data_IF_451093536303
#
_entry.id   IF_451093536303
#
_cell.length_a   1.000
_cell.length_b   1.000
_cell.length_c   1.000
_cell.angle_alpha   90.00
_cell.angle_beta   90.00
_cell.angle_gamma   90.00
#
_symmetry.space_group_name_H-M   'P 1'
#
loop_
_entity.id
_entity.type
_entity.pdbx_description
1 polymer ?
#
# COMPACT_ATOMS: atom_id res chain seq x y z
N UNK A 1 23.97 -3.79 -37.13
CA UNK A 1 23.72 -3.52 -36.80
C UNK A 1 23.21 -3.65 -35.59
N UNK A 2 22.83 -4.03 -34.85
CA UNK A 2 22.24 -4.22 -33.92
C UNK A 2 21.88 -4.12 -33.43
N UNK A 3 21.62 -4.27 -32.52
CA UNK A 3 20.61 -4.63 -31.88
C UNK A 3 20.78 -4.70 -30.78
N UNK A 4 20.30 -4.74 -30.01
CA UNK A 4 20.58 -4.46 -29.22
C UNK A 4 19.88 -4.56 -28.02
N UNK A 5 19.25 -5.27 -27.67
CA UNK A 5 18.73 -5.51 -26.76
C UNK A 5 18.82 -5.15 -25.84
N UNK A 6 18.20 -4.55 -25.28
CA UNK A 6 17.72 -4.77 -24.21
C UNK A 6 17.44 -5.21 -23.81
N UNK A 7 17.40 -5.49 -23.39
CA UNK A 7 17.48 -5.44 -21.95
C UNK A 7 16.65 -4.79 -21.30
N UNK A 8 15.76 -5.59 -20.88
CA UNK A 8 15.22 -5.57 -20.11
C UNK A 8 15.75 -5.33 -19.12
N UNK A 9 16.14 -5.34 -18.61
CA UNK A 9 15.77 -4.85 -17.68
C UNK A 9 15.01 -5.02 -16.76
N UNK A 10 14.50 -4.78 -16.92
CA UNK A 10 13.35 -4.87 -16.17
C UNK A 10 13.25 -5.55 -14.83
N UNK A 11 12.48 -5.24 -14.11
CA UNK A 11 12.25 -6.17 -12.79
C UNK A 11 12.33 -7.62 -13.04
N UNK A 12 12.86 -7.95 -12.35
CA UNK A 12 13.05 -9.74 -12.51
C UNK A 12 11.72 -9.41 -11.78
N UNK A 13 10.95 -10.42 -12.46
CA UNK A 13 9.02 -10.66 -11.85
C UNK A 13 9.52 -11.65 -10.73
N UNK A 14 10.83 -12.14 -10.39
CA UNK A 14 10.71 -13.29 -9.04
C UNK A 14 11.63 -12.18 -7.90
N UNK A 15 12.01 -10.79 -8.06
CA UNK A 15 12.71 -10.03 -7.23
C UNK A 15 11.49 -9.19 -6.31
N UNK A 16 11.08 -10.07 -5.66
CA UNK A 16 9.73 -9.75 -4.80
C UNK A 16 9.77 -9.33 -3.56
N UNK A 17 9.51 -8.57 -3.15
CA UNK A 17 9.77 -8.41 -1.31
C UNK A 17 10.99 -7.39 -0.55
N UNK A 18 10.99 -6.65 -1.70
CA UNK A 18 11.76 -5.64 -1.31
C UNK A 18 12.18 -4.63 -2.47
N UNK A 19 12.95 -3.71 -2.48
CA UNK A 19 13.59 -2.70 -3.47
C UNK A 19 11.87 -1.73 -3.94
N UNK A 20 12.48 -0.87 -5.03
CA UNK A 20 12.26 0.08 -5.42
C UNK A 20 10.91 0.08 -6.67
N UNK A 21 9.83 0.15 -6.78
CA UNK A 21 8.85 -0.16 -7.54
C UNK A 21 7.65 0.71 -7.74
N UNK A 22 7.25 1.67 -9.02
CA UNK A 22 6.01 2.21 -9.10
C UNK A 22 4.79 2.01 -9.48
N UNK A 23 4.90 0.86 -9.64
CA UNK A 23 3.89 -0.65 -9.91
C UNK A 23 4.12 -1.14 -8.57
N UNK A 24 3.57 -1.44 -7.76
CA UNK A 24 3.55 -1.87 -6.54
C UNK A 24 2.19 -3.01 -6.71
N UNK A 25 2.41 -4.33 -6.19
CA UNK A 25 1.06 -5.35 -6.09
C UNK A 25 1.16 -5.38 -4.24
N UNK A 26 -0.22 -5.53 -4.36
CA UNK A 26 -0.78 -5.92 -2.98
C UNK A 26 -1.65 -6.96 -2.28
N UNK A 27 -1.82 -7.24 -1.57
CA UNK A 27 -2.74 -8.03 -1.17
C UNK A 27 -2.99 -8.02 0.40
N UNK A 28 -4.83 -7.61 0.52
CA UNK A 28 -5.16 -7.71 1.75
C UNK A 28 -5.75 -9.14 2.27
N UNK A 29 -5.72 -9.31 3.53
CA UNK A 29 -6.30 -10.50 3.92
C UNK A 29 -6.44 -10.30 5.51
N UNK A 30 -7.18 -10.76 6.05
CA UNK A 30 -6.98 -11.13 7.56
C UNK A 30 -6.16 -11.72 8.33
N UNK A 31 -4.62 -11.20 8.87
CA UNK A 31 -4.87 -9.66 9.23
C UNK A 31 -3.83 -9.00 8.21
N UNK A 32 -3.45 -8.81 7.90
CA UNK A 32 -2.20 -8.50 6.84
C UNK A 32 -2.21 -7.31 5.61
N UNK A 33 -1.65 -6.33 5.65
CA UNK A 33 -1.23 -6.09 4.29
C UNK A 33 0.22 -6.02 4.17
N UNK A 34 0.27 -6.38 2.89
CA UNK A 34 1.66 -7.15 2.01
C UNK A 34 1.79 -6.63 0.33
N UNK A 35 3.10 -6.07 0.31
CA UNK A 35 3.55 -5.56 -0.54
C UNK A 35 4.56 -6.32 -1.23
N UNK A 36 4.58 -5.76 -2.75
CA UNK A 36 5.72 -6.49 -3.20
C UNK A 36 6.86 -5.55 -3.45
N UNK A 37 6.64 -4.19 -2.88
CA UNK A 37 7.86 -3.55 -2.84
C UNK A 37 7.94 -2.49 -1.39
N UNK A 38 9.02 -2.05 -1.35
CA UNK A 38 9.08 -0.94 0.15
C UNK A 38 8.94 0.13 0.21
N UNK A 39 9.71 0.69 -1.46
CA UNK A 39 9.57 2.18 -1.63
C UNK A 39 8.99 2.66 -3.03
N UNK A 40 8.98 3.34 -3.46
CA UNK A 40 8.82 3.81 -4.88
C UNK A 40 9.78 5.12 -5.08
N UNK A 41 9.46 5.80 -6.41
CA UNK A 41 10.36 6.75 -6.65
C UNK A 41 9.17 7.93 -6.63
N UNK A 42 9.04 9.20 -6.34
CA UNK A 42 8.58 10.27 -6.07
C UNK A 42 7.63 10.39 -7.64
N UNK A 43 6.38 10.92 -7.61
CA UNK A 43 5.46 10.62 -9.04
C UNK A 43 4.53 9.68 -8.69
N UNK A 44 4.47 9.25 -9.72
CA UNK A 44 2.57 8.37 -10.03
C UNK A 44 3.29 7.44 -9.55
N UNK A 45 2.35 6.62 -8.79
CA UNK A 45 2.95 4.76 -8.27
C UNK A 45 1.22 4.22 -8.67
N UNK A 46 1.31 3.45 -9.22
CA UNK A 46 0.18 2.41 -9.42
C UNK A 46 0.17 1.40 -8.43
N UNK A 47 -1.07 0.88 -7.37
CA UNK A 47 -0.98 -0.08 -6.60
C UNK A 47 -2.19 -1.08 -7.14
N UNK A 48 -2.09 -1.87 -7.16
CA UNK A 48 -2.98 -2.89 -7.70
C UNK A 48 -2.76 -4.33 -6.82
N UNK A 49 -3.92 -4.06 -6.24
CA UNK A 49 -4.41 -4.95 -4.39
C UNK A 49 -5.45 -6.01 -4.72
N UNK A 50 -4.69 -7.15 -4.44
CA UNK A 50 -5.91 -8.16 -4.36
C UNK A 50 -6.56 -8.40 -2.90
N UNK A 51 -7.74 -8.94 -3.15
CA UNK A 51 -8.21 -9.24 -1.84
C UNK A 51 -8.47 -10.61 -1.90
N UNK A 52 -7.73 -11.17 -0.93
CA UNK A 52 -7.58 -12.89 -0.66
C UNK A 52 -8.12 -13.05 0.83
N UNK A 53 -8.88 -12.13 1.37
CA UNK A 53 -9.45 -12.71 2.68
C UNK A 53 -10.98 -13.61 2.53
N UNK A 54 -11.22 -13.04 3.39
CA UNK A 54 -12.80 -13.88 3.51
C UNK A 54 -13.83 -12.90 3.69
N UNK A 55 -13.37 -11.85 3.75
CA UNK A 55 -14.23 -10.12 4.31
C UNK A 55 -14.00 -9.65 3.20
N UNK A 56 -14.54 -7.93 3.30
CA UNK A 56 -14.36 -6.64 2.64
C UNK A 56 -13.27 -6.15 3.20
N UNK A 57 -12.71 -5.71 2.55
CA UNK A 57 -11.48 -5.26 3.51
C UNK A 57 -11.24 -3.77 1.75
N UNK A 58 -10.45 -2.42 2.64
CA UNK A 58 -10.37 -1.43 2.21
C UNK A 58 -8.50 -1.21 2.40
N UNK A 59 -8.10 -0.22 1.15
CA UNK A 59 -6.59 0.00 1.01
C UNK A 59 -6.35 1.35 1.34
N UNK A 60 -6.14 2.11 2.04
CA UNK A 60 -5.95 3.33 2.60
C UNK A 60 -3.96 3.57 2.39
N UNK A 61 -3.85 4.61 1.21
CA UNK A 61 -2.70 5.13 1.53
C UNK A 61 -2.49 6.62 2.63
N UNK A 62 -1.86 6.00 3.15
CA UNK A 62 -1.69 7.11 4.41
C UNK A 62 -0.24 7.66 4.67
N UNK A 63 0.42 9.35 4.45
CA UNK A 63 0.63 10.14 4.53
C UNK A 63 1.47 10.49 5.87
N UNK A 64 2.49 9.74 6.68
CA UNK A 64 2.69 10.11 8.41
C UNK A 64 4.15 9.55 8.51
N UNK A 65 4.83 10.44 9.33
CA UNK A 65 5.55 10.18 9.78
C UNK A 65 5.54 8.77 11.57
N UNK A 66 4.59 8.97 11.70
CA UNK A 66 3.48 7.84 12.94
C UNK A 66 4.67 6.68 12.70
N UNK A 67 4.75 6.03 13.40
CA UNK A 67 5.28 4.83 13.09
C UNK A 67 4.24 3.10 12.98
N UNK A 68 4.54 2.55 11.89
CA UNK A 68 4.05 1.46 11.71
C UNK A 68 3.01 0.77 12.42
N UNK A 69 1.63 0.69 12.78
CA UNK A 69 1.05 -0.07 13.93
C UNK A 69 0.40 0.98 15.04
N UNK A 70 1.23 2.13 14.65
CA UNK A 70 1.29 3.25 16.57
C UNK A 70 0.19 4.56 15.74
N UNK A 71 -0.81 4.87 14.72
CA UNK A 71 -1.58 5.36 14.75
C UNK A 71 -2.85 5.19 15.22
N UNK A 72 -2.84 6.33 16.78
CA UNK A 72 -4.06 6.45 17.77
C UNK A 72 -5.21 6.19 16.98
N UNK A 73 -6.02 5.31 17.45
CA UNK A 73 -7.71 4.67 17.67
C UNK A 73 -8.44 5.39 18.38
N UNK A 74 -9.46 6.04 17.80
CA UNK A 74 -10.87 6.20 18.37
C UNK A 74 -11.61 5.32 18.23
N UNK A 75 -11.61 4.40 19.32
CA UNK A 75 -12.04 3.04 19.79
C UNK A 75 -11.91 2.26 18.70
N UNK A 76 -12.17 1.97 17.88
CA UNK A 76 -11.66 0.42 16.22
C UNK A 76 -11.40 0.96 15.27
N UNK A 77 -10.65 2.15 15.48
CA UNK A 77 -10.46 2.78 13.78
C UNK A 77 -9.74 4.34 14.45
N UNK A 78 -8.71 4.72 13.48
CA UNK A 78 -8.83 6.01 13.39
C UNK A 78 -9.24 7.28 12.97
N UNK A 79 -9.34 8.57 13.80
CA UNK A 79 -10.31 9.10 12.58
C UNK A 79 -9.82 9.62 11.46
N UNK A 80 -10.61 10.08 10.73
CA UNK A 80 -10.24 10.37 8.98
C UNK A 80 -10.75 11.96 8.68
N UNK A 81 -10.11 12.85 9.02
CA UNK A 81 -8.70 13.61 9.27
C UNK A 81 -7.90 13.02 10.78
N UNK A 82 -7.04 12.96 11.05
CA UNK A 82 -6.35 12.83 12.43
C UNK A 82 -5.24 14.05 11.93
N UNK A 83 -4.87 14.51 13.32
CA UNK A 83 -3.65 15.08 13.15
C UNK A 83 -2.09 14.01 13.23
N UNK A 84 -1.37 14.19 12.36
CA UNK A 84 0.02 13.73 12.05
C UNK A 84 -0.32 13.06 10.52
N UNK A 85 -1.07 12.68 10.27
CA UNK A 85 -1.70 12.36 9.31
C UNK A 85 -2.19 12.37 8.13
N UNK A 86 -2.58 12.27 6.72
CA UNK A 86 -2.96 12.45 5.67
C UNK A 86 -3.30 11.03 5.13
N UNK A 87 -4.36 10.52 4.90
CA UNK A 87 -5.32 9.88 3.70
C UNK A 87 -5.04 10.63 2.51
N UNK A 88 -3.98 9.88 1.83
CA UNK A 88 -3.84 10.70 -0.07
C UNK A 88 -4.84 10.49 -0.48
N UNK A 89 -5.36 9.19 -0.56
CA UNK A 89 -6.15 7.89 -1.65
C UNK A 89 -6.57 6.90 -0.58
N UNK A 90 -7.62 6.39 -1.61
CA UNK A 90 -8.13 4.87 -0.71
C UNK A 90 -8.62 4.15 -1.99
N UNK A 91 -8.61 2.68 -1.93
CA UNK A 91 -9.78 2.08 -2.32
C UNK A 91 -10.71 1.50 -1.46
N UNK A 92 -11.88 1.78 -1.71
CA UNK A 92 -12.92 1.66 -0.77
C UNK A 92 -13.06 0.32 -0.29
N UNK A 93 -14.01 0.39 0.56
CA UNK A 93 -14.22 -1.09 1.08
C UNK A 93 -14.56 -2.22 -0.44
N UNK A 94 -13.53 -3.31 -0.94
CA UNK A 94 -13.57 -3.97 -2.25
C UNK A 94 -13.66 -5.54 -1.72
N UNK A 95 -14.79 -6.13 -2.12
CA UNK A 95 -14.64 -7.40 -1.75
C UNK A 95 -14.19 -8.67 -2.00
N UNK A 96 -14.22 -9.54 -1.10
CA UNK A 96 -12.82 -11.02 -1.04
C UNK A 96 -13.04 -11.58 -2.38
N UNK A 97 -11.93 -11.44 -3.09
CA UNK A 97 -11.66 -12.24 -4.37
C UNK A 97 -11.39 -11.37 -5.54
N UNK A 98 -11.94 -10.33 -5.26
CA UNK A 98 -11.69 -8.92 -6.23
C UNK A 98 -10.31 -8.15 -6.01
N UNK A 99 -9.51 -7.41 -7.53
CA UNK A 99 -8.78 -6.62 -7.45
C UNK A 99 -8.87 -5.66 -7.89
N UNK A 100 -8.56 -4.74 -7.24
CA UNK A 100 -8.72 -3.13 -7.49
C UNK A 100 -7.38 -2.48 -7.59
N UNK A 101 -7.37 -1.41 -8.69
CA UNK A 101 -5.93 -0.63 -8.97
C UNK A 101 -6.47 1.00 -8.02
N UNK A 102 -5.45 1.65 -8.09
CA UNK A 102 -5.18 2.72 -6.99
C UNK A 102 -3.89 3.12 -8.01
N UNK A 103 -3.96 4.87 -9.14
CA UNK A 103 -2.78 4.99 -9.29
C UNK A 103 -2.91 6.95 -8.84
N UNK A 104 -1.69 7.09 -8.33
CA UNK A 104 -1.76 8.51 -7.27
C UNK A 104 -0.36 9.13 -7.15
N UNK A 105 -0.43 10.03 -7.31
CA UNK A 105 0.98 10.97 -7.28
C UNK A 105 1.39 11.03 -5.86
N UNK A 106 2.08 10.99 -5.86
CA UNK A 106 2.86 10.21 -4.16
C UNK A 106 4.24 11.78 -4.15
N UNK A 107 4.43 12.13 -3.07
CA UNK A 107 5.41 12.69 -2.37
C UNK A 107 6.41 12.34 -1.76
N UNK A 108 7.53 12.43 -1.65
CA UNK A 108 8.86 11.62 -1.02
C UNK A 108 8.26 11.76 0.40
N UNK A 109 7.97 10.71 1.10
CA UNK A 109 8.20 10.63 2.23
C UNK A 109 7.74 9.13 3.32
N UNK A 110 7.10 9.44 4.35
CA UNK A 110 6.91 7.99 4.83
C UNK A 110 5.89 8.04 4.81
N UNK A 111 5.08 6.48 4.81
CA UNK A 111 3.66 6.07 4.09
C UNK A 111 3.06 4.92 4.91
N UNK A 112 2.12 4.50 5.28
CA UNK A 112 1.43 3.29 6.10
C UNK A 112 0.41 2.93 4.76
N UNK A 113 0.13 1.68 4.78
CA UNK A 113 -0.96 1.15 3.83
C UNK A 113 -1.64 0.31 4.67
N UNK A 114 -2.66 0.89 4.62
CA UNK A 114 -3.63 0.52 6.22
C UNK A 114 -5.14 -0.23 5.49
N UNK A 115 -5.96 -1.08 6.34
CA UNK A 115 -6.87 -1.23 6.22
C UNK A 115 -7.99 -0.61 7.82
N UNK A 116 -8.57 0.39 7.25
CA UNK A 116 -9.10 1.11 8.55
C UNK A 116 -10.72 0.64 9.10
N UNK A 117 -11.15 -0.12 8.61
CA UNK A 117 -12.00 -0.99 9.06
C UNK A 117 -12.26 -1.26 10.64
N UNK A 118 -13.77 -0.78 10.92
CA UNK A 118 -13.63 -1.45 12.34
C UNK A 118 -12.77 -2.55 12.77
N UNK A 119 -11.76 -2.47 13.66
CA UNK A 119 -10.92 -3.25 14.19
C UNK A 119 -9.84 -3.98 13.04
N UNK A 120 -9.74 -3.39 11.97
CA UNK A 120 -8.97 -3.60 11.36
C UNK A 120 -7.10 -3.74 11.48
N UNK A 121 -7.25 -2.13 11.57
CA UNK A 121 -6.15 -1.94 11.72
C UNK A 121 -5.50 -2.47 13.46
N UNK A 122 -5.62 -2.11 14.30
CA UNK A 122 -5.48 -2.72 15.53
C UNK A 122 -5.36 -4.20 15.21
N UNK A 123 -5.77 -5.28 14.61
CA UNK A 123 -5.59 -6.45 14.06
C UNK A 123 -4.10 -6.66 13.70
N UNK A 124 -3.61 -6.03 12.66
CA UNK A 124 -2.43 -5.82 12.05
C UNK A 124 -2.19 -5.45 10.26
N UNK A 125 -3.61 -4.42 10.32
CA UNK A 125 -3.70 -4.53 9.04
C UNK A 125 -2.61 -2.79 8.06
N UNK A 126 -1.77 -3.13 8.51
CA UNK A 126 -0.77 -2.36 7.97
C UNK A 126 0.48 -2.60 7.60
N UNK A 127 1.41 -1.50 6.78
CA UNK A 127 2.35 -2.20 6.35
C UNK A 127 3.41 -0.57 6.03
N UNK A 128 4.25 -0.45 6.32
CA UNK A 128 5.10 0.75 5.98
C UNK A 128 5.87 0.99 4.60
N UNK A 129 5.22 1.70 4.01
CA UNK A 129 6.10 2.08 3.08
C UNK A 129 6.91 3.78 2.84
N UNK A 130 7.71 3.95 1.51
CA UNK A 130 8.65 4.81 1.67
C UNK A 130 8.41 5.22 -0.05
N UNK A 131 8.25 6.53 0.04
CA UNK A 131 8.69 7.12 -1.25
C UNK A 131 10.11 7.96 -1.03
N UNK A 132 10.84 7.81 -2.30
CA UNK A 132 12.13 8.41 -2.27
C UNK A 132 12.22 9.78 -2.82
#
# INVERSE_FOLDING_TARGET
MFIVGLAGCGADPNDAGGGTSNSVNGVVKEWSVSVDAESAMAGEVTFTVANEGSIGHEFLVVKTDIEVGKIPLDGDHFPEPADGLEVVDEIGEFPQGTTESLTLMLEPGKYQLVCNLPGHYAAGMHAGFEVL
#
